data_IF_355249550504
#
_entry.id   IF_355249550504
#
_cell.length_a   1.000
_cell.length_b   1.000
_cell.length_c   1.000
_cell.angle_alpha   90.00
_cell.angle_beta   90.00
_cell.angle_gamma   90.00
#
_symmetry.space_group_name_H-M   'P 1'
#
loop_
_entity.id
_entity.type
_entity.pdbx_description
1 polymer ?
#
# COMPACT_ATOMS: atom_id res chain seq x y z
N UNK A 1 3.50 5.07 28.98
CA UNK A 1 4.42 4.45 28.50
C UNK A 1 5.84 4.16 28.83
N UNK A 2 6.21 3.33 27.68
CA UNK A 2 8.03 2.73 28.33
C UNK A 2 9.00 3.75 27.91
N UNK A 3 8.29 4.70 26.63
CA UNK A 3 9.13 6.35 25.85
C UNK A 3 7.66 7.21 26.25
N UNK A 4 7.06 7.49 27.29
CA UNK A 4 6.59 8.62 27.08
C UNK A 4 5.02 8.58 27.42
N UNK A 5 4.00 9.27 27.68
CA UNK A 5 2.78 9.57 28.16
C UNK A 5 1.90 8.57 27.30
N UNK A 6 0.98 7.89 27.95
CA UNK A 6 -0.30 7.43 27.50
C UNK A 6 -1.06 8.05 26.77
N UNK A 7 -1.84 7.64 25.87
CA UNK A 7 -2.64 8.55 24.87
C UNK A 7 -4.02 8.99 25.72
N UNK A 8 -4.24 8.50 26.65
CA UNK A 8 -5.35 9.23 27.85
C UNK A 8 -4.65 10.26 28.63
N UNK A 9 -3.69 9.82 28.97
CA UNK A 9 -2.51 10.95 29.97
C UNK A 9 -2.39 12.58 28.86
N UNK A 10 -2.33 12.01 27.75
CA UNK A 10 -1.70 13.12 26.79
C UNK A 10 -3.01 13.91 26.60
N UNK A 11 -4.34 13.07 26.22
CA UNK A 11 -5.59 13.67 25.84
C UNK A 11 -6.55 14.44 26.80
N UNK A 12 -6.23 13.83 28.44
CA UNK A 12 -6.38 14.61 29.69
C UNK A 12 -6.17 15.72 29.94
N UNK A 13 -4.67 15.74 29.22
CA UNK A 13 -3.85 17.32 29.35
C UNK A 13 -4.45 18.23 28.51
N UNK A 14 -4.74 17.43 27.33
CA UNK A 14 -5.22 18.38 26.11
C UNK A 14 -6.07 17.69 25.60
N UNK A 15 -7.37 18.08 25.92
CA UNK A 15 -8.49 17.10 24.80
C UNK A 15 -8.76 17.37 23.30
N UNK A 16 -7.93 18.41 22.68
CA UNK A 16 -7.71 19.16 21.39
C UNK A 16 -6.81 18.44 20.58
N UNK A 17 -5.98 17.36 21.27
CA UNK A 17 -4.77 16.73 21.02
C UNK A 17 -5.36 15.68 20.09
N UNK A 18 -4.55 15.70 18.85
CA UNK A 18 -4.13 15.03 17.63
C UNK A 18 -3.09 14.20 17.66
N UNK A 19 -3.17 12.78 17.94
CA UNK A 19 -2.14 11.68 18.17
C UNK A 19 -2.27 10.84 16.88
N UNK A 20 -1.00 10.76 16.54
CA UNK A 20 -0.84 9.68 15.20
C UNK A 20 0.13 8.54 15.54
N UNK A 21 -0.03 7.25 15.64
CA UNK A 21 0.50 6.32 15.58
C UNK A 21 1.12 5.71 14.52
N UNK A 22 2.07 5.69 14.20
CA UNK A 22 2.86 4.70 12.76
C UNK A 22 3.37 3.27 13.68
N UNK A 23 2.92 2.23 13.09
CA UNK A 23 3.33 0.74 14.18
C UNK A 23 3.45 -0.01 12.66
N UNK A 24 3.81 -1.06 12.92
CA UNK A 24 4.26 -2.12 12.14
C UNK A 24 2.84 -3.05 11.69
N UNK A 25 1.80 -3.23 12.78
CA UNK A 25 0.93 -4.00 12.41
C UNK A 25 -0.66 -3.52 13.10
N UNK A 26 -0.36 -2.79 13.65
CA UNK A 26 -1.61 -1.78 14.15
C UNK A 26 -1.77 -1.71 15.40
N UNK A 27 -2.86 -0.97 15.78
CA UNK A 27 -2.88 -0.99 17.39
C UNK A 27 -3.95 -1.85 17.50
N UNK A 28 -3.84 -2.72 18.96
CA UNK A 28 -5.45 -3.49 19.50
C UNK A 28 -6.67 -2.89 19.22
N UNK A 29 -6.92 -1.82 19.95
CA UNK A 29 -8.12 -1.11 20.02
C UNK A 29 -8.45 -0.92 18.16
N UNK A 30 -7.90 -0.92 17.31
CA UNK A 30 -8.30 -0.68 15.87
C UNK A 30 -7.95 -2.01 14.87
N UNK A 31 -8.45 -2.51 15.94
CA UNK A 31 -7.88 -3.90 14.61
C UNK A 31 -6.67 -4.94 14.54
N UNK A 32 -5.36 -4.18 15.09
CA UNK A 32 -4.17 -4.24 14.90
C UNK A 32 -4.14 -5.89 15.04
N UNK A 33 -3.20 -6.78 14.47
CA UNK A 33 -3.35 -8.18 14.40
C UNK A 33 -2.30 -8.82 15.94
N UNK A 34 -2.91 -9.67 16.35
CA UNK A 34 -2.92 -9.79 17.87
C UNK A 34 -1.36 -10.17 18.01
N UNK A 35 -1.43 -11.76 17.39
CA UNK A 35 0.21 -12.14 17.04
C UNK A 35 1.81 -10.81 16.59
N UNK A 36 1.07 -10.34 16.23
CA UNK A 36 2.33 -9.25 15.76
C UNK A 36 2.42 -7.72 16.58
N UNK A 37 1.45 -7.67 17.19
CA UNK A 37 1.22 -6.61 18.03
C UNK A 37 2.69 -5.98 19.02
N UNK A 38 3.12 -4.76 18.80
CA UNK A 38 4.32 -4.35 19.30
C UNK A 38 5.70 -5.36 18.84
N UNK A 39 5.43 -5.93 17.44
CA UNK A 39 6.89 -6.41 16.68
C UNK A 39 6.61 -5.06 15.66
N UNK A 40 8.34 -4.98 15.63
CA UNK A 40 8.74 -4.11 14.50
C UNK A 40 8.64 -4.62 12.98
N UNK A 41 8.02 -3.99 12.10
CA UNK A 41 8.01 -3.87 10.63
C UNK A 41 8.82 -2.89 9.82
N UNK A 42 9.43 -3.27 9.09
CA UNK A 42 10.22 -2.68 7.97
C UNK A 42 9.52 -2.77 6.36
N UNK A 43 9.70 -1.73 5.59
CA UNK A 43 9.38 -2.03 4.30
C UNK A 43 9.10 -3.63 3.77
N UNK A 44 10.58 -4.29 3.07
CA UNK A 44 10.38 -5.53 3.14
C UNK A 44 9.05 -6.40 3.92
N UNK A 45 9.56 -6.31 4.76
CA UNK A 45 8.17 -7.48 5.95
C UNK A 45 7.22 -7.14 5.24
N UNK A 46 6.79 -5.52 5.39
CA UNK A 46 5.69 -5.06 5.14
C UNK A 46 5.02 -5.42 4.13
N UNK A 47 5.81 -5.40 2.48
CA UNK A 47 5.76 -6.08 1.13
C UNK A 47 5.30 -7.67 0.86
N UNK A 48 6.64 -8.44 1.80
CA UNK A 48 5.74 -9.56 2.12
C UNK A 48 4.56 -10.29 2.48
N UNK A 49 4.41 -9.42 4.03
CA UNK A 49 3.12 -9.51 4.90
C UNK A 49 1.65 -9.57 4.17
N UNK A 50 2.04 -8.26 3.60
CA UNK A 50 0.57 -7.95 2.67
C UNK A 50 0.49 -8.55 1.13
N UNK A 51 1.81 -9.86 0.80
CA UNK A 51 1.90 -10.22 -0.45
C UNK A 51 1.78 -9.19 -1.70
N UNK A 52 2.95 -8.42 -1.05
CA UNK A 52 2.90 -7.61 -2.54
C UNK A 52 4.02 -8.08 -3.24
N UNK A 53 5.21 -8.41 -2.12
CA UNK A 53 6.38 -9.67 -2.61
C UNK A 53 5.88 -10.31 -3.65
N UNK A 54 4.94 -11.37 -3.45
CA UNK A 54 4.80 -12.31 -4.03
C UNK A 54 4.30 -12.05 -5.60
N UNK A 55 3.71 -10.70 -5.70
CA UNK A 55 3.29 -9.64 -7.52
C UNK A 55 4.83 -9.38 -7.74
N UNK A 56 5.64 -9.43 -6.99
CA UNK A 56 6.80 -8.49 -7.81
C UNK A 56 8.30 -10.32 -8.63
N UNK A 57 8.24 -9.91 -9.97
CA UNK A 57 9.67 -10.54 -10.16
C UNK A 57 8.99 -11.47 -11.74
N UNK A 58 10.01 -11.81 -12.16
CA UNK A 58 9.82 -13.52 -12.78
C UNK A 58 8.79 -14.50 -12.66
N UNK A 59 8.14 -15.22 -13.38
CA UNK A 59 7.62 -16.37 -13.02
C UNK A 59 8.14 -17.22 -12.18
N UNK A 60 9.20 -17.54 -12.33
CA UNK A 60 10.31 -18.43 -11.76
C UNK A 60 11.16 -18.06 -11.21
N UNK A 61 11.50 -16.82 -11.07
CA UNK A 61 12.86 -16.23 -10.55
C UNK A 61 11.91 -16.14 -8.84
N UNK A 62 13.61 -15.41 -8.17
CA UNK A 62 12.74 -15.10 -6.75
C UNK A 62 11.60 -14.06 -6.23
N UNK A 63 11.31 -13.89 -5.23
CA UNK A 63 10.65 -13.09 -4.76
C UNK A 63 11.66 -11.19 -4.76
N UNK A 64 10.54 -10.25 -5.55
CA UNK A 64 11.40 -9.19 -5.11
C UNK A 64 10.82 -8.12 -4.41
N UNK A 65 11.33 -7.38 -3.66
CA UNK A 65 11.09 -6.02 -3.27
C UNK A 65 10.92 -4.71 -4.05
N UNK A 66 10.10 -4.28 -4.07
CA UNK A 66 9.78 -2.96 -5.07
C UNK A 66 10.49 -1.83 -4.25
N UNK A 67 11.32 -1.05 -5.29
CA UNK A 67 12.07 -0.21 -4.83
C UNK A 67 11.59 1.28 -5.35
N UNK A 68 11.38 2.36 -5.01
CA UNK A 68 11.53 2.90 -3.86
C UNK A 68 11.10 2.24 -2.59
N UNK A 69 11.32 2.14 -1.21
CA UNK A 69 10.24 1.70 0.16
C UNK A 69 9.00 1.73 -0.02
N UNK A 70 8.36 1.35 -0.45
CA UNK A 70 6.42 1.92 -1.17
C UNK A 70 5.66 1.73 0.21
N UNK A 71 6.10 0.68 1.18
CA UNK A 71 5.13 0.54 2.07
C UNK A 71 5.62 2.02 3.34
N UNK A 72 6.71 2.10 3.20
CA UNK A 72 7.28 3.30 4.59
C UNK A 72 6.61 4.46 3.59
N UNK A 73 6.75 4.70 2.54
CA UNK A 73 6.57 5.65 1.99
C UNK A 73 4.90 5.89 2.10
N UNK A 74 4.21 4.67 1.73
CA UNK A 74 2.48 4.99 1.95
C UNK A 74 2.16 5.06 2.57
N UNK A 75 2.88 4.52 3.97
CA UNK A 75 2.30 5.04 5.36
C UNK A 75 2.83 6.10 6.44
N UNK A 76 3.53 6.53 5.74
CA UNK A 76 3.95 8.01 6.02
C UNK A 76 2.73 9.25 5.18
N UNK A 77 2.57 9.09 4.15
CA UNK A 77 1.42 9.56 3.35
C UNK A 77 0.55 9.40 3.95
N UNK A 78 -0.32 7.82 4.47
CA UNK A 78 -1.23 7.70 5.49
C UNK A 78 -1.52 8.55 6.28
N UNK A 79 -0.18 8.59 7.47
CA UNK A 79 -0.27 8.79 8.75
C UNK A 79 -0.23 10.79 8.20
N UNK A 80 0.24 11.39 7.72
CA UNK A 80 0.17 12.64 6.66
C UNK A 80 -1.34 12.83 6.55
N UNK A 81 -2.40 12.37 5.99
CA UNK A 81 -3.72 12.52 5.61
C UNK A 81 -4.49 12.36 7.22
N UNK A 82 -4.37 11.14 7.61
CA UNK A 82 -4.90 10.98 8.81
C UNK A 82 -4.61 12.19 10.21
N UNK A 83 -3.34 12.55 9.76
CA UNK A 83 -3.37 14.00 11.00
C UNK A 83 -3.96 14.95 10.36
N UNK A 84 -4.10 15.17 9.02
CA UNK A 84 -4.49 16.63 8.68
C UNK A 84 -6.41 16.08 8.61
N UNK A 85 -7.09 15.27 8.03
CA UNK A 85 -8.31 14.90 8.75
C UNK A 85 -8.73 14.72 10.25
N UNK A 86 -7.83 14.45 11.11
CA UNK A 86 -7.88 14.59 12.64
C UNK A 86 -7.94 16.10 13.00
N UNK A 87 -6.81 16.62 12.07
CA UNK A 87 -6.82 18.11 12.59
C UNK A 87 -8.10 19.08 12.07
N UNK A 88 -8.67 18.35 10.78
CA UNK A 88 -9.69 19.26 10.21
C UNK A 88 -11.07 19.12 11.71
N UNK A 89 -11.22 17.64 11.75
CA UNK A 89 -12.40 17.05 12.72
C UNK A 89 -12.05 17.96 13.86
N UNK A 90 -11.15 17.85 14.77
CA UNK A 90 -10.71 19.02 15.78
C UNK A 90 -11.37 20.15 15.36
N UNK A 91 -11.12 20.65 14.44
CA UNK A 91 -11.35 22.07 14.57
C UNK A 91 -12.96 22.43 14.58
N UNK A 92 -13.57 21.19 14.14
CA UNK A 92 -15.01 20.88 13.74
C UNK A 92 -16.01 20.54 14.97
N UNK A 93 -15.29 19.75 15.88
CA UNK A 93 -15.95 19.72 16.80
C UNK A 93 -15.30 19.76 18.60
N UNK A 94 -14.32 20.23 17.93
CA UNK A 94 -13.10 20.62 19.57
C UNK A 94 -12.60 19.86 20.01
N UNK A 95 -12.43 18.55 19.64
CA UNK A 95 -12.39 16.91 20.39
C UNK A 95 -11.27 16.53 19.49
N UNK A 96 -9.62 16.27 19.67
CA UNK A 96 -8.76 15.28 19.74
C UNK A 96 -9.67 13.68 19.62
N UNK A 97 -8.39 13.07 18.74
CA UNK A 97 -8.53 11.70 18.58
C UNK A 97 -7.20 10.97 18.39
N UNK A 98 -7.00 9.45 18.74
CA UNK A 98 -5.96 9.18 17.83
C UNK A 98 -5.67 8.44 16.51
N UNK A 99 -4.60 8.47 16.17
CA UNK A 99 -4.72 8.13 14.61
C UNK A 99 -3.84 7.01 14.45
N UNK A 100 -4.33 5.85 13.87
CA UNK A 100 -3.15 4.84 13.55
C UNK A 100 -3.01 4.42 12.01
N UNK A 101 -1.85 4.37 11.43
CA UNK A 101 -1.22 4.38 10.52
C UNK A 101 -0.27 2.91 10.69
N UNK A 102 -0.38 1.75 9.91
CA UNK A 102 0.16 0.51 10.17
C UNK A 102 0.58 0.72 8.71
N UNK A 103 1.63 -0.05 9.34
CA UNK A 103 2.84 -0.56 7.89
C UNK A 103 1.76 -1.05 6.80
N UNK A 104 1.32 -2.66 7.63
CA UNK A 104 1.11 -3.85 6.97
C UNK A 104 -0.61 -3.06 6.41
N UNK A 105 -1.46 -2.38 7.03
CA UNK A 105 -2.49 -1.67 6.20
C UNK A 105 -2.52 -1.18 5.32
N UNK A 106 -1.22 -0.79 5.53
CA UNK A 106 -0.66 0.40 4.23
C UNK A 106 -0.25 -0.29 3.07
N UNK A 107 0.24 -1.28 3.21
CA UNK A 107 0.55 -2.40 2.19
C UNK A 107 -0.06 -3.15 1.56
N UNK A 108 -1.22 -3.63 2.28
CA UNK A 108 -2.42 -4.42 2.00
C UNK A 108 -3.28 -3.25 1.02
N UNK A 109 -3.44 -1.59 1.67
CA UNK A 109 -4.47 -1.20 0.87
C UNK A 109 -3.71 -0.97 -0.47
N UNK A 110 -2.36 -1.11 -0.97
CA UNK A 110 -1.52 -1.30 -2.28
C UNK A 110 -2.24 -2.53 -3.07
N UNK A 111 -2.44 -3.45 -2.14
CA UNK A 111 -2.93 -4.65 -3.00
C UNK A 111 -4.43 -4.63 -2.85
N UNK A 112 -4.56 -3.56 -2.52
CA UNK A 112 -6.28 -3.45 -2.91
C UNK A 112 -7.82 -4.23 -3.83
N UNK A 113 -6.67 -3.43 -5.04
CA UNK A 113 -7.06 -4.37 -6.29
C UNK A 113 -7.37 -5.97 -6.42
N UNK A 114 -5.73 -6.38 -6.82
CA UNK A 114 -6.04 -7.91 -6.13
C UNK A 114 -6.96 -8.84 -5.33
N UNK A 115 -6.72 -7.84 -3.74
CA UNK A 115 -7.47 -8.45 -2.70
C UNK A 115 -8.90 -8.83 -3.25
N UNK A 116 -9.31 -7.33 -3.56
CA UNK A 116 -10.89 -6.99 -4.18
C UNK A 116 -11.56 -8.55 -5.38
N UNK A 117 -10.11 -8.76 -6.10
CA UNK A 117 -10.79 -9.33 -6.91
C UNK A 117 -10.37 -11.22 -6.78
N UNK A 118 -9.82 -11.17 -6.21
CA UNK A 118 -9.21 -12.69 -5.10
C UNK A 118 -10.73 -12.77 -4.06
N UNK A 119 -10.93 -11.84 -3.25
CA UNK A 119 -12.58 -12.55 -2.38
C UNK A 119 -13.63 -12.32 -3.19
N UNK A 120 -13.68 -11.85 -4.74
CA UNK A 120 -14.87 -11.86 -5.36
C UNK A 120 -14.98 -12.96 -6.30
N UNK A 121 -13.64 -13.96 -6.09
CA UNK A 121 -14.05 -15.40 -6.95
C UNK A 121 -12.68 -15.44 -8.54
N UNK A 122 -12.05 -14.21 -8.39
CA UNK A 122 -11.34 -13.70 -9.14
C UNK A 122 -9.51 -14.95 -8.96
N UNK A 123 -9.01 -15.10 -10.18
CA UNK A 123 -8.01 -16.03 -10.13
C UNK A 123 -6.70 -15.41 -9.32
N UNK A 124 -6.15 -16.83 -8.97
CA UNK A 124 -4.82 -16.83 -8.41
C UNK A 124 -3.91 -15.88 -8.57
N UNK A 125 -3.63 -14.79 -8.53
CA UNK A 125 -2.47 -14.01 -9.26
C UNK A 125 -1.34 -14.60 -9.10
N UNK A 126 -0.67 -14.63 -10.16
CA UNK A 126 0.61 -15.14 -9.99
C UNK A 126 1.62 -13.86 -11.03
N UNK A 127 3.17 -13.52 -10.47
CA UNK A 127 4.34 -13.23 -11.55
C UNK A 127 3.94 -12.93 -12.47
N UNK A 128 4.09 -11.92 -13.29
CA UNK A 128 4.27 -11.76 -14.76
C UNK A 128 5.67 -11.06 -15.36
N UNK A 129 6.38 -11.07 -14.93
CA UNK A 129 7.66 -10.34 -14.84
C UNK A 129 7.16 -9.18 -15.32
N UNK A 130 7.59 -8.12 -16.67
CA UNK A 130 7.56 -7.07 -16.38
C UNK A 130 5.90 -6.66 -17.42
N UNK A 131 5.17 -7.05 -17.51
CA UNK A 131 3.53 -7.60 -17.96
C UNK A 131 2.57 -7.20 -16.79
N UNK A 132 1.62 -6.42 -17.51
CA UNK A 132 0.82 -6.45 -16.69
C UNK A 132 -0.41 -7.64 -16.74
N UNK A 133 -0.67 -8.55 -15.21
CA UNK A 133 -1.56 -9.73 -15.16
C UNK A 133 -2.86 -9.60 -15.51
N UNK A 134 -3.17 -8.65 -16.29
CA UNK A 134 -4.87 -8.43 -16.74
C UNK A 134 -4.84 -7.62 -17.65
N UNK A 135 -4.26 -6.97 -18.61
CA UNK A 135 -4.46 -6.28 -19.87
C UNK A 135 -3.15 -6.53 -20.65
N UNK A 136 -3.30 -6.42 -21.83
CA UNK A 136 -2.33 -6.68 -22.57
C UNK A 136 -2.82 -5.47 -24.00
N UNK A 137 -1.99 -5.21 -25.19
CA UNK A 137 -0.71 -4.74 -24.36
C UNK A 137 -0.65 -3.73 -23.25
N UNK A 138 0.13 -4.05 -22.25
CA UNK A 138 0.14 -3.43 -21.23
C UNK A 138 1.39 -3.86 -20.19
N UNK A 139 2.67 -3.11 -19.96
CA UNK A 139 3.83 -3.47 -19.60
C UNK A 139 5.08 -2.93 -20.62
N UNK A 140 6.01 -3.41 -20.14
CA UNK A 140 7.72 -3.64 -20.78
C UNK A 140 7.92 -4.84 -21.61
N UNK A 141 8.49 -3.89 -22.83
CA UNK A 141 8.55 -4.69 -23.86
C UNK A 141 10.17 -4.62 -24.19
N UNK A 142 10.44 -5.58 -24.87
CA UNK A 142 11.78 -5.51 -25.23
C UNK A 142 11.77 -5.56 -26.66
N UNK A 143 12.54 -4.42 -27.35
CA UNK A 143 12.64 -4.16 -28.65
C UNK A 143 14.07 -4.54 -29.54
N UNK A 144 14.12 -4.75 -30.68
CA UNK A 144 15.03 -5.55 -31.11
C UNK A 144 16.50 -4.62 -31.30
N UNK A 145 17.11 -3.90 -30.78
CA UNK A 145 17.95 -3.42 -30.07
C UNK A 145 18.10 -3.45 -29.09
N UNK A 146 17.68 -4.61 -28.06
CA UNK A 146 17.92 -4.69 -26.70
C UNK A 146 17.17 -3.86 -25.85
N UNK A 147 16.69 -2.39 -26.63
CA UNK A 147 15.70 -1.70 -25.37
C UNK A 147 14.97 -2.29 -25.04
N UNK A 148 14.57 -0.82 -23.99
CA UNK A 148 12.76 -1.52 -23.39
C UNK A 148 11.79 -0.12 -23.61
N UNK A 149 10.85 -0.78 -24.00
CA UNK A 149 9.75 0.45 -24.12
C UNK A 149 8.69 0.25 -22.97
N UNK A 150 8.15 0.97 -22.61
CA UNK A 150 6.59 0.61 -21.88
C UNK A 150 5.26 1.14 -22.80
N UNK A 151 4.76 0.31 -23.20
CA UNK A 151 3.05 0.15 -23.91
C UNK A 151 2.43 0.31 -22.39
N UNK A 152 1.27 1.40 -23.05
CA UNK A 152 -0.18 0.83 -22.17
C UNK A 152 -1.04 1.81 -23.34
N UNK A 153 -1.97 0.19 -23.64
CA UNK A 153 -3.37 0.20 -24.61
C UNK A 153 -4.23 0.37 -23.64
N UNK A 154 -5.09 1.59 -23.18
CA UNK A 154 -6.19 1.17 -22.52
C UNK A 154 -7.48 2.00 -23.22
N UNK A 155 -8.66 1.25 -22.92
CA UNK A 155 -9.68 1.38 -24.13
C UNK A 155 -9.76 1.45 -25.18
N UNK A 156 -11.05 1.63 -26.00
CA UNK A 156 -10.84 1.40 -27.30
C UNK A 156 -10.50 1.81 -28.60
N UNK A 157 -10.24 3.43 -28.06
CA UNK A 157 -10.12 4.39 -28.73
C UNK A 157 -8.96 4.23 -29.15
N UNK A 158 -7.77 3.99 -27.99
CA UNK A 158 -6.37 4.12 -28.18
C UNK A 158 -6.35 2.48 -28.25
N UNK A 159 -6.69 1.39 -28.17
CA UNK A 159 -6.68 0.46 -29.20
C UNK A 159 -6.62 0.12 -30.51
N UNK A 160 -7.67 0.76 -31.31
CA UNK A 160 -7.57 1.09 -32.50
C UNK A 160 -6.41 1.95 -33.34
N UNK A 161 -6.01 2.67 -32.85
CA UNK A 161 -4.63 3.50 -33.23
C UNK A 161 -3.84 2.92 -33.00
N UNK A 162 -3.51 1.74 -31.78
CA UNK A 162 -2.51 0.83 -31.84
C UNK A 162 -2.48 -0.42 -32.71
N UNK A 163 -3.71 -1.21 -33.17
CA UNK A 163 -3.60 -1.59 -34.30
C UNK A 163 -3.25 -0.66 -35.64
N UNK A 164 -3.84 -0.01 -35.92
CA UNK A 164 -3.73 0.89 -36.66
C UNK A 164 -2.20 1.51 -37.08
N UNK A 165 -1.16 1.36 -36.57
CA UNK A 165 0.20 1.87 -36.19
C UNK A 165 0.99 0.39 -36.42
N UNK A 166 0.46 -1.04 -35.74
CA UNK A 166 1.00 -2.10 -36.02
C UNK A 166 0.63 -3.13 -37.23
N UNK A 167 -0.30 -2.48 -37.85
CA UNK A 167 -0.49 -2.67 -39.44
C UNK A 167 -1.80 -4.06 -39.17
#
# INVERSE_FOLDING_TARGET
GKHGPTDELAMSANPKLVIVHVTGYGLKQNGGVDRYLGKPCVDPVGQAFSGLAAMQGMPDGPYLTANPLVCDITTALFAACGSLAGYYSMLQTGKGQVIDASMYESAAYLMSYHWCEQLNGGGNYKRTGPLNPLWRPFGYYECRDGKWVSVGVWGIGIWKKFCDLMG
#
